data_IF_324726064103
#
_entry.id   IF_324726064103
#
_cell.length_a   1.000
_cell.length_b   1.000
_cell.length_c   1.000
_cell.angle_alpha   90.00
_cell.angle_beta   90.00
_cell.angle_gamma   90.00
#
_symmetry.space_group_name_H-M   'P 1'
#
loop_
_entity.id
_entity.type
_entity.pdbx_description
1 polymer ?
#
# COMPACT_ATOMS: atom_id res chain seq x y z
N UNK A 1 -4.57 11.88 8.04
CA UNK A 1 -4.64 11.61 6.46
C UNK A 1 -3.62 11.34 6.07
N UNK A 2 -3.41 10.19 5.18
CA UNK A 2 -1.95 10.17 4.47
C UNK A 2 -1.23 10.85 3.47
N UNK A 3 -0.67 11.86 3.48
CA UNK A 3 -0.25 12.94 2.48
C UNK A 3 0.66 12.43 2.16
N UNK A 4 0.89 12.17 0.61
CA UNK A 4 1.74 11.83 -0.45
C UNK A 4 2.21 12.85 -1.13
N UNK A 5 2.79 13.27 -1.05
CA UNK A 5 3.69 14.53 -1.59
C UNK A 5 4.91 13.48 -2.75
N UNK A 6 4.73 14.00 -3.74
CA UNK A 6 5.97 14.01 -4.77
C UNK A 6 5.84 14.56 -5.99
N UNK A 7 7.32 14.94 -5.71
CA UNK A 7 7.93 16.20 -6.34
C UNK A 7 8.86 15.51 -7.43
N UNK A 8 9.21 15.60 -9.04
CA UNK A 8 9.73 15.56 -9.78
C UNK A 8 10.19 17.18 -10.37
N UNK A 9 11.15 16.40 -11.55
CA UNK A 9 11.57 17.82 -11.99
C UNK A 9 10.36 18.71 -13.37
N UNK A 10 9.11 18.21 -13.42
CA UNK A 10 8.65 17.92 -14.22
C UNK A 10 6.69 18.18 -13.31
N UNK A 11 6.41 17.84 -11.95
CA UNK A 11 5.64 17.61 -11.94
C UNK A 11 5.49 17.67 -10.35
N UNK A 12 4.43 18.05 -9.48
CA UNK A 12 4.22 18.07 -8.23
C UNK A 12 2.86 17.37 -7.75
N UNK A 13 2.94 16.52 -7.04
CA UNK A 13 1.61 15.98 -6.97
C UNK A 13 1.89 15.70 -5.24
N UNK A 14 0.51 16.53 -4.55
CA UNK A 14 0.32 16.27 -3.20
C UNK A 14 -1.59 15.57 -3.04
N UNK A 15 -1.27 14.26 -2.77
CA UNK A 15 -2.26 13.55 -2.77
C UNK A 15 -2.69 13.43 -1.37
N UNK A 16 -3.85 13.43 -1.09
CA UNK A 16 -4.61 13.11 0.37
C UNK A 16 -5.15 12.01 0.59
N UNK A 17 -4.80 10.90 1.19
CA UNK A 17 -5.11 9.35 1.18
C UNK A 17 -5.96 9.68 2.39
N UNK A 18 -7.10 9.58 2.38
CA UNK A 18 -8.05 9.12 3.32
C UNK A 18 -8.34 7.78 3.76
N UNK A 19 -8.58 7.79 5.22
CA UNK A 19 -8.57 5.89 6.23
C UNK A 19 -9.32 5.62 5.17
N UNK A 20 -10.55 6.24 4.69
CA UNK A 20 -11.81 5.43 4.69
C UNK A 20 -11.33 4.96 2.91
N UNK A 21 -10.48 5.51 2.20
CA UNK A 21 -9.96 4.67 0.97
C UNK A 21 -8.69 3.34 1.44
N UNK A 22 -8.12 3.57 2.64
CA UNK A 22 -7.27 2.55 2.69
C UNK A 22 -8.01 1.27 3.44
N UNK A 23 -9.20 1.74 4.32
CA UNK A 23 -10.35 0.44 4.60
C UNK A 23 -10.84 -0.23 3.80
N UNK A 24 -11.40 0.63 2.44
CA UNK A 24 -12.27 -0.26 1.64
C UNK A 24 -11.07 -0.76 0.66
N UNK A 25 -9.86 -0.14 0.73
CA UNK A 25 -9.19 -1.09 -0.36
C UNK A 25 -8.43 -2.40 0.55
N UNK A 26 -8.15 -2.34 1.18
CA UNK A 26 -8.24 -3.88 2.85
C UNK A 26 -9.53 -4.55 2.77
N UNK A 27 -10.44 -4.22 2.07
CA UNK A 27 -11.49 -5.02 2.43
C UNK A 27 -11.51 -5.71 1.05
N UNK A 28 -11.56 -5.05 -0.20
CA UNK A 28 -11.12 -5.59 -0.85
C UNK A 28 -10.54 -6.50 -1.65
N UNK A 29 -9.32 -5.60 -1.65
CA UNK A 29 -7.67 -6.30 -1.62
C UNK A 29 -8.01 -8.20 -0.73
N UNK A 30 -8.32 -7.82 0.41
CA UNK A 30 -8.24 -9.10 1.12
C UNK A 30 -10.16 -10.04 1.54
N UNK A 31 -10.54 -9.58 0.72
CA UNK A 31 -11.73 -10.31 0.13
C UNK A 31 -11.47 -11.79 -0.23
N UNK A 32 -12.23 -13.26 0.02
CA UNK A 32 -11.85 -14.37 -0.43
C UNK A 32 -11.95 -14.18 -2.07
N UNK A 33 -12.72 -13.64 -2.54
CA UNK A 33 -13.06 -13.52 -4.16
C UNK A 33 -11.69 -13.15 -4.96
N UNK A 34 -11.02 -12.03 -4.21
CA UNK A 34 -9.94 -11.83 -4.73
C UNK A 34 -8.29 -12.52 -4.35
N UNK A 35 -8.22 -12.86 -3.30
CA UNK A 35 -7.40 -13.98 -3.02
C UNK A 35 -7.56 -15.39 -3.90
N UNK A 36 -8.76 -15.85 -4.06
CA UNK A 36 -8.91 -17.24 -4.89
C UNK A 36 -8.62 -16.92 -6.38
N UNK A 37 -8.82 -15.67 -7.01
CA UNK A 37 -8.38 -15.12 -8.05
C UNK A 37 -6.97 -15.16 -8.52
N UNK A 38 -6.45 -14.05 -7.22
CA UNK A 38 -4.96 -13.91 -7.20
C UNK A 38 -4.28 -15.16 -6.96
N UNK A 39 -4.61 -16.11 -5.98
CA UNK A 39 -4.19 -17.56 -5.82
C UNK A 39 -4.01 -18.48 -7.05
N UNK A 40 -4.86 -17.86 -7.65
CA UNK A 40 -5.04 -18.36 -9.50
C UNK A 40 -3.78 -18.11 -10.39
N UNK A 41 -3.89 -16.88 -10.56
CA UNK A 41 -3.14 -15.95 -11.60
C UNK A 41 -1.23 -16.28 -10.86
N UNK A 42 -1.55 -15.88 -9.28
CA UNK A 42 -0.01 -16.40 -9.14
C UNK A 42 0.43 -17.47 -9.32
N UNK A 43 -0.29 -18.47 -9.01
CA UNK A 43 0.13 -19.69 -9.34
C UNK A 43 0.10 -19.85 -11.07
N UNK A 44 -0.39 -19.69 -11.81
CA UNK A 44 0.03 -19.61 -12.99
C UNK A 44 1.03 -18.77 -13.82
N UNK A 45 1.37 -17.45 -13.25
CA UNK A 45 2.61 -16.76 -14.08
C UNK A 45 3.91 -17.25 -13.11
N UNK A 46 3.51 -17.83 -11.44
CA UNK A 46 4.82 -18.12 -11.33
C UNK A 46 5.39 -19.67 -11.12
N UNK A 47 4.48 -21.05 -12.07
CA UNK A 47 4.85 -21.57 -12.06
C UNK A 47 5.68 -21.27 -13.82
N UNK A 48 5.63 -20.52 -14.35
CA UNK A 48 6.80 -19.87 -15.31
C UNK A 48 7.82 -19.53 -14.83
N UNK A 49 8.28 -19.27 -13.41
CA UNK A 49 9.38 -18.39 -13.39
C UNK A 49 10.11 -19.46 -11.77
N UNK A 50 9.96 -20.26 -11.55
CA UNK A 50 10.49 -21.10 -10.62
C UNK A 50 10.23 -20.85 -8.75
N UNK A 51 9.30 -19.55 -8.72
CA UNK A 51 9.17 -18.99 -7.59
C UNK A 51 7.84 -19.05 -6.66
N UNK A 52 8.27 -20.50 -5.65
CA UNK A 52 7.09 -20.50 -5.09
C UNK A 52 6.49 -19.35 -4.10
N UNK A 53 5.71 -18.16 -4.35
CA UNK A 53 5.03 -17.28 -3.60
C UNK A 53 4.05 -17.33 -3.70
N UNK A 54 3.54 -17.79 -2.38
CA UNK A 54 2.10 -18.04 -1.98
C UNK A 54 1.94 -16.72 -1.44
N UNK A 55 0.52 -15.95 -1.81
CA UNK A 55 0.30 -14.74 -1.12
C UNK A 55 -0.50 -15.27 0.79
N UNK A 56 0.55 -14.86 1.59
CA UNK A 56 0.28 -15.10 2.73
C UNK A 56 -1.24 -14.46 3.31
N UNK A 57 -1.94 -15.69 3.50
CA UNK A 57 -3.22 -15.44 4.46
C UNK A 57 -3.15 -14.14 5.43
N UNK A 58 -3.38 -13.08 5.01
CA UNK A 58 -3.30 -11.85 5.70
C UNK A 58 -5.18 -11.82 5.79
N UNK A 59 -5.45 -11.59 7.32
CA UNK A 59 -6.64 -11.34 7.54
C UNK A 59 -6.53 -10.07 7.70
N UNK A 60 -7.71 -9.36 7.40
CA UNK A 60 -8.12 -7.95 7.32
C UNK A 60 -8.20 -7.71 8.58
N UNK A 61 -8.78 -8.32 9.48
CA UNK A 61 -8.46 -8.10 10.85
C UNK A 61 -7.37 -7.87 11.49
N UNK A 62 -6.70 -8.31 11.33
CA UNK A 62 -5.03 -8.05 11.64
C UNK A 62 -4.73 -6.13 11.28
N UNK A 63 -5.21 -6.09 9.86
CA UNK A 63 -4.47 -4.88 9.60
C UNK A 63 -5.75 -3.69 10.05
N UNK A 64 -7.08 -3.95 10.40
CA UNK A 64 -7.84 -2.77 10.93
C UNK A 64 -6.84 -2.17 12.29
N UNK A 65 -6.15 -2.54 13.08
CA UNK A 65 -5.64 -2.14 13.99
C UNK A 65 -4.50 -1.48 13.63
N UNK A 66 -4.42 -1.85 12.95
CA UNK A 66 -2.66 -0.87 12.10
C UNK A 66 -2.82 0.25 11.91
N UNK A 67 -4.17 0.22 10.85
CA UNK A 67 -4.56 1.73 10.50
C UNK A 67 -5.28 2.32 11.29
N UNK A 68 -5.92 1.97 12.75
CA UNK A 68 -6.31 2.63 13.95
C UNK A 68 -5.36 3.13 14.27
N UNK A 69 -3.97 2.55 14.52
CA UNK A 69 -2.88 3.16 15.35
C UNK A 69 -2.07 4.29 14.19
N UNK A 70 -1.95 4.15 13.29
CA UNK A 70 -1.58 4.83 12.47
C UNK A 70 -2.30 6.33 12.85
N UNK A 71 -3.81 6.22 12.40
CA UNK A 71 -4.65 7.38 12.94
C UNK A 71 -4.17 8.51 14.30
N UNK A 72 -3.71 7.78 15.33
CA UNK A 72 -3.27 8.38 16.44
C UNK A 72 -2.02 8.97 16.15
N UNK A 73 -1.04 8.69 15.01
CA UNK A 73 0.42 9.36 15.39
C UNK A 73 0.34 10.22 13.97
N UNK A 74 -0.52 11.43 13.99
CA UNK A 74 -0.66 12.37 13.16
C UNK A 74 0.22 13.05 12.96
N UNK A 75 1.14 13.24 12.06
CA UNK A 75 2.28 14.16 11.50
C UNK A 75 3.46 13.51 11.18
N UNK A 76 3.23 11.80 11.72
CA UNK A 76 4.58 11.00 11.40
C UNK A 76 5.58 11.08 10.47
N UNK A 77 6.44 11.37 9.79
CA UNK A 77 6.89 10.85 8.13
C UNK A 77 7.51 9.48 8.18
N UNK A 78 7.00 8.87 7.35
CA UNK A 78 6.79 7.57 7.22
C UNK A 78 8.08 7.43 5.99
N UNK A 79 8.28 8.32 5.76
CA UNK A 79 9.23 8.22 4.03
C UNK A 79 9.19 9.57 3.45
N UNK A 80 10.60 9.62 3.93
CA UNK A 80 11.74 10.85 3.47
C UNK A 80 12.63 10.65 2.76
N UNK A 81 12.27 10.78 1.21
CA UNK A 81 13.59 10.11 0.21
C UNK A 81 13.43 11.19 -0.95
N UNK A 82 15.06 11.57 -0.90
CA UNK A 82 15.39 12.55 -2.13
C UNK A 82 16.43 11.39 -3.02
N UNK A 83 15.78 11.29 -3.91
CA UNK A 83 16.59 10.33 -4.92
C UNK A 83 17.80 11.29 -5.93
N UNK A 84 18.50 10.76 -6.13
CA UNK A 84 19.95 11.83 -7.18
C UNK A 84 19.25 12.23 -8.61
N UNK A 85 18.48 11.96 -9.14
CA UNK A 85 17.77 12.65 -10.42
C UNK A 85 17.30 13.95 -9.93
N UNK A 86 16.90 14.12 -8.47
CA UNK A 86 16.21 15.45 -7.94
C UNK A 86 14.48 14.79 -7.38
N UNK A 87 14.21 13.65 -7.75
CA UNK A 87 13.24 13.70 -7.42
C UNK A 87 12.68 13.49 -6.18
N UNK A 88 11.98 13.71 -5.31
CA UNK A 88 11.59 13.84 -3.62
C UNK A 88 10.23 13.32 -3.19
N UNK A 89 10.04 11.87 -2.82
CA UNK A 89 8.87 11.77 -2.12
C UNK A 89 9.10 11.86 -0.67
N UNK A 90 8.01 12.01 -0.57
CA UNK A 90 7.16 12.57 0.99
C UNK A 90 6.08 11.66 1.80
N UNK A 91 5.85 11.24 2.43
CA UNK A 91 4.87 10.46 2.83
C UNK A 91 4.43 11.13 4.75
N UNK A 92 3.64 11.36 4.70
CA UNK A 92 3.01 11.66 6.05
C UNK A 92 1.91 11.04 6.82
N UNK A 93 1.78 10.82 7.86
CA UNK A 93 0.37 10.67 8.30
C UNK A 93 -0.91 11.62 9.06
#
# INVERSE_FOLDING_TARGET
MIHVKVKTKEARFNIPIPYALLNVVISVVFSKFIQKHADKWTKEHFKRKELNFTFPIIDKSMLKPIVKELKKHKGMVLVDVKATDGTEVRVKI
#
